data_IF_378210415428
#
_entry.id   IF_378210415428
#
_cell.length_a   1.000
_cell.length_b   1.000
_cell.length_c   1.000
_cell.angle_alpha   90.00
_cell.angle_beta   90.00
_cell.angle_gamma   90.00
#
_symmetry.space_group_name_H-M   'P 1'
#
loop_
_entity.id
_entity.type
_entity.pdbx_description
1 polymer ?
#
# COMPACT_ATOMS: atom_id res chain seq x y z
N UNK A 1 26.96 25.77 -30.16
CA UNK A 1 27.56 24.25 -29.82
C UNK A 1 27.31 24.37 -28.17
N UNK A 2 28.29 25.38 -27.84
CA UNK A 2 27.71 25.34 -26.10
C UNK A 2 25.77 25.21 -25.73
N UNK A 3 25.30 25.74 -26.24
CA UNK A 3 23.85 25.79 -25.91
C UNK A 3 23.20 23.92 -26.55
N UNK A 4 23.43 23.92 -27.10
CA UNK A 4 23.29 22.27 -27.86
C UNK A 4 23.86 21.19 -26.77
N UNK A 5 25.40 21.27 -26.28
CA UNK A 5 25.09 20.04 -25.17
C UNK A 5 24.62 20.81 -23.83
N UNK A 6 24.40 21.83 -23.34
CA UNK A 6 23.85 22.29 -22.27
C UNK A 6 22.57 21.91 -22.52
N UNK A 7 21.72 21.92 -23.09
CA UNK A 7 20.18 20.85 -23.85
C UNK A 7 20.30 19.63 -23.44
N UNK A 8 21.35 18.88 -24.27
CA UNK A 8 21.82 17.55 -24.38
C UNK A 8 21.86 16.95 -22.62
N UNK A 9 22.53 17.56 -21.79
CA UNK A 9 23.19 16.95 -20.70
C UNK A 9 21.67 17.39 -19.32
N UNK A 10 20.97 18.52 -20.09
CA UNK A 10 19.67 18.63 -19.17
C UNK A 10 18.29 17.74 -19.29
N UNK A 11 19.02 17.15 -20.80
CA UNK A 11 17.78 15.77 -21.02
C UNK A 11 18.51 14.66 -19.88
N UNK A 12 19.61 14.44 -19.80
CA UNK A 12 20.64 12.99 -19.68
C UNK A 12 20.27 13.30 -17.48
N UNK A 13 20.39 14.35 -17.19
CA UNK A 13 19.89 14.72 -15.92
C UNK A 13 18.45 14.43 -15.64
N UNK A 14 17.84 14.79 -16.35
CA UNK A 14 16.13 14.28 -16.15
C UNK A 14 15.22 13.27 -16.20
N UNK A 15 15.80 12.24 -16.74
CA UNK A 15 15.79 10.74 -16.58
C UNK A 15 16.45 9.70 -15.49
N UNK A 16 16.30 10.34 -14.18
CA UNK A 16 15.96 9.70 -13.40
C UNK A 16 14.92 9.36 -12.55
N UNK A 17 14.32 7.74 -13.34
CA UNK A 17 13.40 7.39 -13.18
C UNK A 17 13.10 7.25 -11.69
N UNK A 18 12.50 7.12 -10.59
CA UNK A 18 12.76 7.17 -9.28
C UNK A 18 12.04 6.04 -9.33
N UNK A 19 12.55 4.90 -8.23
CA UNK A 19 11.96 3.70 -7.99
C UNK A 19 10.30 3.78 -7.62
N UNK A 20 9.49 3.23 -8.11
CA UNK A 20 8.11 3.32 -8.05
C UNK A 20 8.28 2.73 -5.86
N UNK A 21 7.55 3.53 -4.91
CA UNK A 21 7.03 3.43 -4.09
C UNK A 21 6.37 2.46 -3.74
N UNK A 22 6.74 0.89 -2.59
CA UNK A 22 5.98 0.01 -2.08
C UNK A 22 5.04 0.83 -1.09
N UNK A 23 3.25 0.64 -1.33
CA UNK A 23 2.90 0.56 -0.31
C UNK A 23 2.19 -0.90 0.26
N UNK A 24 2.01 -0.96 1.50
CA UNK A 24 1.14 -2.21 1.80
C UNK A 24 -0.03 -1.44 2.72
N UNK A 25 -0.44 -2.63 2.53
CA UNK A 25 -1.81 -2.49 2.93
C UNK A 25 -2.77 -3.48 3.80
N UNK A 26 -2.66 -3.84 5.34
CA UNK A 26 -3.42 -4.81 5.37
C UNK A 26 -5.30 -4.09 6.19
N UNK A 27 -5.76 -4.96 6.33
CA UNK A 27 -7.60 -4.81 6.61
C UNK A 27 -7.37 -5.77 8.23
N UNK A 28 -7.57 -5.12 9.47
CA UNK A 28 -8.29 -5.47 10.65
C UNK A 28 -8.67 -4.49 11.12
N UNK A 29 -10.26 -5.16 11.70
CA UNK A 29 -11.08 -4.38 13.01
C UNK A 29 -10.68 -5.03 14.32
N UNK A 30 -9.60 -6.08 14.71
CA UNK A 30 -9.26 -5.77 16.05
C UNK A 30 -7.52 -6.02 16.52
N UNK A 31 -7.04 -6.05 17.02
CA UNK A 31 -5.53 -6.13 17.25
C UNK A 31 -5.55 -7.43 17.86
N UNK A 32 -5.15 -8.20 16.60
CA UNK A 32 -5.65 -9.75 17.04
C UNK A 32 -3.52 -10.28 16.93
N UNK A 33 -3.66 -10.98 17.69
CA UNK A 33 -2.05 -12.13 17.16
C UNK A 33 -1.41 -11.90 16.14
N UNK A 34 -2.56 -12.32 14.89
CA UNK A 34 -2.00 -12.43 13.26
C UNK A 34 -1.52 -10.78 13.09
N UNK A 35 -2.07 -9.94 13.33
CA UNK A 35 -2.43 -8.05 13.09
C UNK A 35 -0.90 -8.23 14.09
N UNK A 36 -0.22 -8.51 14.61
CA UNK A 36 0.98 -7.84 15.61
C UNK A 36 2.61 -8.48 15.01
N UNK A 37 1.98 -9.78 14.66
CA UNK A 37 3.30 -10.86 13.84
C UNK A 37 3.56 -10.06 12.78
N UNK A 38 2.39 -9.47 11.64
CA UNK A 38 2.67 -9.14 10.56
C UNK A 38 3.51 -7.96 10.72
N UNK A 39 2.90 -6.78 11.71
CA UNK A 39 3.24 -5.56 12.07
C UNK A 39 4.41 -5.73 12.38
N UNK A 40 5.13 -6.65 13.00
CA UNK A 40 6.00 -7.34 13.56
C UNK A 40 7.20 -7.61 12.43
N UNK A 41 7.07 -8.37 11.73
CA UNK A 41 7.74 -9.01 10.75
C UNK A 41 8.08 -7.30 9.45
N UNK A 42 6.94 -6.73 9.13
CA UNK A 42 6.91 -5.86 8.41
C UNK A 42 8.03 -4.76 9.06
N UNK A 43 7.79 -4.55 10.46
CA UNK A 43 8.87 -3.51 10.87
C UNK A 43 10.34 -4.17 10.80
N UNK A 44 10.62 -5.51 11.08
CA UNK A 44 12.15 -6.24 10.54
C UNK A 44 12.19 -5.66 9.29
N UNK A 45 12.14 -5.98 8.29
CA UNK A 45 12.14 -5.52 7.12
C UNK A 45 11.60 -3.57 6.69
N UNK A 46 12.22 -2.70 7.43
CA UNK A 46 11.23 -1.34 7.13
C UNK A 46 10.07 -1.14 6.45
N UNK A 47 9.31 -2.16 6.49
CA UNK A 47 7.79 -1.73 5.67
C UNK A 47 7.01 -1.29 6.57
N UNK A 48 6.48 0.26 6.03
CA UNK A 48 5.17 0.69 6.60
C UNK A 48 3.72 0.01 6.24
N UNK A 49 3.58 -0.37 6.77
CA UNK A 49 2.33 -1.33 6.86
C UNK A 49 1.05 -0.53 7.04
N UNK A 50 -0.27 0.09 6.37
CA UNK A 50 -1.61 0.67 6.73
C UNK A 50 -2.65 -0.21 6.57
N UNK A 51 -3.01 -0.28 8.31
CA UNK A 51 -4.10 -1.12 9.00
C UNK A 51 -5.34 0.06 8.65
N UNK A 52 -6.11 -0.92 7.99
CA UNK A 52 -8.25 -0.17 7.77
C UNK A 52 -8.63 -0.97 8.62
N UNK A 53 -9.64 -0.14 9.21
CA UNK A 53 -10.81 -0.63 9.77
C UNK A 53 -10.73 -0.87 11.37
N UNK A 54 -9.70 -0.62 11.53
CA UNK A 54 -8.79 -0.74 13.02
C UNK A 54 -10.26 0.20 14.15
N UNK A 55 -10.91 -1.05 14.84
CA UNK A 55 -11.86 -0.17 15.56
C UNK A 55 -13.10 -0.38 14.88
N UNK A 56 -13.65 -0.47 13.68
CA UNK A 56 -14.86 -1.41 13.33
C UNK A 56 -15.10 -2.67 13.66
N UNK A 57 -16.61 -2.69 13.53
CA UNK A 57 -17.00 -3.76 14.07
C UNK A 57 -16.92 -4.63 12.51
N UNK A 58 -17.17 -6.14 12.44
CA UNK A 58 -16.70 -6.84 11.27
C UNK A 58 -18.17 -7.28 11.20
N UNK A 59 -18.48 -6.73 9.86
CA UNK A 59 -19.75 -7.38 8.83
C UNK A 59 -19.42 -7.91 7.66
N UNK A 60 -17.92 -8.27 7.83
CA UNK A 60 -17.62 -9.21 6.03
C UNK A 60 -18.30 -10.86 6.00
N UNK A 61 -19.27 -11.32 7.34
CA UNK A 61 -19.57 -12.52 7.22
C UNK A 61 -18.19 -13.70 7.92
N UNK A 62 -18.80 -14.53 7.85
CA UNK A 62 -17.92 -15.79 8.29
C UNK A 62 -17.17 -16.49 7.42
N UNK A 63 -16.17 -15.67 6.88
CA UNK A 63 -15.04 -16.47 5.36
C UNK A 63 -14.41 -17.81 5.92
N UNK A 64 -14.65 -18.41 7.21
CA UNK A 64 -14.09 -19.89 7.07
C UNK A 64 -15.04 -20.48 7.30
N UNK A 65 -16.56 -20.23 6.93
CA UNK A 65 -17.74 -21.10 6.63
C UNK A 65 -18.43 -20.81 5.13
N UNK A 66 -18.39 -19.45 4.72
CA UNK A 66 -18.37 -19.77 3.17
C UNK A 66 -17.55 -18.13 2.78
N UNK A 67 -18.55 -17.61 1.54
CA UNK A 67 -18.00 -16.24 1.03
C UNK A 67 -18.31 -15.14 1.75
N UNK A 68 -17.55 -14.43 1.78
CA UNK A 68 -17.51 -13.13 2.47
C UNK A 68 -16.29 -12.29 2.32
N UNK A 69 -16.07 -11.36 3.66
CA UNK A 69 -14.89 -10.51 3.28
C UNK A 69 -15.17 -9.31 2.06
N UNK A 70 -16.07 -8.71 1.95
CA UNK A 70 -16.21 -7.69 1.25
C UNK A 70 -16.08 -6.57 1.83
N UNK A 71 -15.98 -6.91 2.80
CA UNK A 71 -15.59 -5.62 4.11
C UNK A 71 -14.34 -4.95 3.55
N UNK A 72 -13.61 -5.90 3.78
CA UNK A 72 -12.31 -5.61 3.19
C UNK A 72 -11.74 -4.84 1.80
N UNK A 73 -12.71 -4.92 0.79
CA UNK A 73 -12.62 -4.55 -0.61
C UNK A 73 -13.29 -2.78 -0.34
N UNK A 74 -14.20 -2.93 0.17
CA UNK A 74 -15.11 -1.73 0.78
C UNK A 74 -13.56 -0.46 1.68
N UNK A 75 -13.02 -1.37 2.36
CA UNK A 75 -11.88 -0.39 3.29
C UNK A 75 -10.62 0.08 2.19
N UNK A 76 -10.45 -0.89 1.72
CA UNK A 76 -9.41 -1.07 0.61
C UNK A 76 -9.60 0.03 -0.17
N UNK A 77 -10.99 -0.08 -1.01
CA UNK A 77 -11.63 0.79 -1.79
C UNK A 77 -11.40 2.59 -1.25
N UNK A 78 -11.23 2.64 -0.34
CA UNK A 78 -11.35 3.78 0.31
C UNK A 78 -9.78 4.59 0.76
N UNK A 79 -9.09 3.43 0.90
CA UNK A 79 -7.63 3.40 1.23
C UNK A 79 -6.82 4.20 0.00
N UNK A 80 -7.70 3.16 -0.61
CA UNK A 80 -6.35 3.63 -2.25
C UNK A 80 -6.91 4.87 -2.51
N UNK A 81 -7.87 5.84 -2.06
CA UNK A 81 -8.01 7.01 -2.58
C UNK A 81 -7.04 8.09 -2.66
N UNK A 82 -6.39 8.15 -1.99
CA UNK A 82 -4.75 8.83 -1.83
C UNK A 82 -3.81 8.39 -2.92
N UNK A 83 -4.29 7.57 -3.26
CA UNK A 83 -3.52 6.86 -4.54
C UNK A 83 -4.11 7.15 -6.03
N UNK A 84 -5.14 7.23 -6.20
CA UNK A 84 -5.62 7.66 -7.40
C UNK A 84 -4.67 8.05 -8.30
N UNK A 85 -4.10 9.22 -8.15
CA UNK A 85 -3.43 9.93 -9.34
C UNK A 85 -1.62 9.56 -8.96
N UNK A 86 -1.50 8.28 -8.39
CA UNK A 86 0.27 8.44 -8.27
C UNK A 86 0.66 6.91 -9.07
N UNK A 87 1.34 7.48 -10.03
CA UNK A 87 1.62 6.43 -11.43
C UNK A 87 3.23 6.01 -10.51
N UNK A 88 4.01 6.72 -9.44
CA UNK A 88 4.81 5.84 -8.79
C UNK A 88 4.98 5.39 -7.36
N UNK A 89 3.64 4.57 -7.63
CA UNK A 89 3.04 3.48 -6.47
C UNK A 89 3.28 2.10 -6.65
N UNK A 90 3.79 1.12 -5.96
CA UNK A 90 3.11 0.02 -6.17
C UNK A 90 2.23 -0.51 -4.92
N UNK A 91 0.58 -0.96 -5.11
CA UNK A 91 0.28 -1.39 -3.77
C UNK A 91 -0.09 -2.63 -3.88
N UNK A 92 0.91 -3.08 -2.55
CA UNK A 92 0.42 -4.31 -1.93
C UNK A 92 -0.57 -4.92 -0.97
N UNK A 93 -1.29 -5.35 -0.94
CA UNK A 93 -2.66 -5.83 -0.01
C UNK A 93 -2.47 -6.97 0.23
N UNK A 94 -2.61 -7.59 1.56
CA UNK A 94 -1.90 -8.56 2.77
C UNK A 94 -3.05 -8.92 3.38
N UNK A 95 -3.40 -10.00 4.24
CA UNK A 95 -4.20 -10.46 4.90
C UNK A 95 -3.56 -10.20 6.50
N UNK A 96 -4.07 -9.89 7.38
CA UNK A 96 -3.47 -10.17 8.56
C UNK A 96 -4.07 -11.26 9.71
#
# INVERSE_FOLDING_TARGET
MLLLLAVLLLQTFAVCGKDPELVVFTVATEETDGLRRLLKSAHEFDYKVKVLGLGEEWKGGDTRIGEGGGQKIRLLKEGLKEYKSRDDAIILFVDA
#
